data_IF_628462609417
#
_entry.id   IF_628462609417
#
_cell.length_a   1.000
_cell.length_b   1.000
_cell.length_c   1.000
_cell.angle_alpha   90.00
_cell.angle_beta   90.00
_cell.angle_gamma   90.00
#
_symmetry.space_group_name_H-M   'P 1'
#
loop_
_entity.id
_entity.type
_entity.pdbx_description
1 polymer ?
#
# COMPACT_ATOMS: atom_id res chain seq x y z
N UNK A 1 -6.64 14.25 13.99
CA UNK A 1 -5.82 13.98 13.53
C UNK A 1 -5.81 14.69 12.56
N UNK A 2 -4.45 14.42 12.07
CA UNK A 2 -4.42 15.57 10.67
C UNK A 2 -4.65 14.81 9.71
N UNK A 3 -5.09 13.59 9.31
CA UNK A 3 -5.25 13.10 8.04
C UNK A 3 -6.34 13.99 7.38
N UNK A 4 -6.84 14.87 8.18
CA UNK A 4 -8.03 15.35 7.11
C UNK A 4 -7.76 16.68 7.18
N UNK A 5 -6.42 17.18 7.47
CA UNK A 5 -5.54 18.43 6.80
C UNK A 5 -4.86 18.66 6.29
N UNK A 6 -4.39 17.22 5.67
CA UNK A 6 -3.35 16.95 4.75
C UNK A 6 -3.34 16.99 3.36
N UNK A 7 -3.12 17.54 2.30
CA UNK A 7 -3.43 17.78 1.41
C UNK A 7 -3.67 16.80 0.45
N UNK A 8 -3.08 15.81 0.37
CA UNK A 8 -2.92 14.62 -0.38
C UNK A 8 -3.98 13.95 0.06
N UNK A 9 -4.59 13.93 1.50
CA UNK A 9 -6.00 13.36 1.73
C UNK A 9 -7.26 14.13 1.16
N UNK A 10 -7.33 15.17 1.20
CA UNK A 10 -8.00 16.29 0.28
C UNK A 10 -8.00 15.38 -1.14
N UNK A 11 -7.48 15.28 -1.67
CA UNK A 11 -6.94 15.06 -3.11
C UNK A 11 -7.73 13.77 -2.96
N UNK A 12 -7.43 12.61 -1.90
CA UNK A 12 -7.71 11.74 -2.39
C UNK A 12 -9.28 11.40 -1.73
N UNK A 13 -9.93 12.16 -1.06
CA UNK A 13 -11.36 12.49 -0.78
C UNK A 13 -12.34 13.22 -2.10
N UNK A 14 -11.84 13.69 -2.84
CA UNK A 14 -11.98 14.45 -3.72
C UNK A 14 -12.17 13.67 -5.57
N UNK A 15 -11.12 12.73 -5.48
CA UNK A 15 -10.46 12.14 -6.64
C UNK A 15 -10.97 10.48 -6.67
N UNK A 16 -11.23 10.11 -5.38
CA UNK A 16 -11.62 8.54 -5.34
C UNK A 16 -12.93 8.29 -4.85
N UNK A 17 -13.24 6.95 -5.95
CA UNK A 17 -13.83 6.01 -4.95
C UNK A 17 -13.85 4.63 -4.71
N UNK A 18 -14.36 4.25 -3.38
CA UNK A 18 -13.88 3.10 -3.03
C UNK A 18 -14.82 1.82 -4.04
N UNK A 19 -14.01 1.28 -4.70
CA UNK A 19 -14.71 0.09 -4.90
C UNK A 19 -15.05 -1.22 -3.88
N UNK A 20 -13.91 -1.89 -3.40
CA UNK A 20 -13.98 -2.90 -2.36
C UNK A 20 -12.58 -3.20 -1.93
N UNK A 21 -12.56 -4.73 -1.01
CA UNK A 21 -11.53 -5.37 -0.48
C UNK A 21 -10.79 -5.88 -2.00
N UNK A 22 -9.75 -6.16 -1.54
CA UNK A 22 -9.14 -6.93 -2.71
C UNK A 22 -7.66 -7.69 -2.41
N UNK A 23 -7.51 -8.89 -2.95
CA UNK A 23 -5.90 -9.12 -2.88
C UNK A 23 -4.96 -9.27 -3.75
N UNK A 24 -3.96 -9.09 -3.41
CA UNK A 24 -3.18 -9.11 -4.09
C UNK A 24 -2.17 -10.15 -4.34
N UNK A 25 -2.33 -10.89 -5.37
CA UNK A 25 -0.82 -12.00 -5.28
C UNK A 25 -0.06 -11.93 -5.50
N UNK A 26 1.29 -12.78 -5.16
CA UNK A 26 2.23 -12.67 -5.19
C UNK A 26 3.06 -11.97 -4.58
N UNK A 27 2.29 -11.22 -3.33
CA UNK A 27 2.99 -9.86 -2.77
C UNK A 27 3.42 -10.40 -1.15
N UNK A 28 4.16 -9.91 -0.40
CA UNK A 28 4.38 -9.92 1.37
C UNK A 28 3.84 -8.67 1.82
N UNK A 29 3.80 -8.67 3.25
CA UNK A 29 3.51 -7.03 3.67
C UNK A 29 4.57 -7.46 4.41
N UNK A 30 5.03 -6.15 5.02
CA UNK A 30 6.08 -5.77 6.06
C UNK A 30 5.55 -5.23 6.77
N UNK A 31 6.02 -4.53 8.39
CA UNK A 31 5.86 -3.12 9.04
C UNK A 31 7.08 -2.77 8.67
N UNK A 32 7.20 -1.47 8.64
CA UNK A 32 8.56 -0.60 8.35
C UNK A 32 7.67 0.80 9.28
N UNK A 33 8.93 1.48 10.35
CA UNK A 33 8.40 1.86 11.18
C UNK A 33 6.97 1.44 11.41
N UNK A 34 6.16 2.50 11.36
CA UNK A 34 4.39 3.15 11.18
C UNK A 34 3.66 2.64 10.54
N UNK A 35 4.11 1.95 9.55
CA UNK A 35 3.32 1.10 8.40
C UNK A 35 3.54 -0.01 7.47
N UNK A 36 2.62 -0.56 6.94
CA UNK A 36 2.87 -1.71 6.23
C UNK A 36 3.47 -1.32 4.97
N UNK A 37 3.93 -2.12 4.36
CA UNK A 37 4.82 -1.83 3.08
C UNK A 37 5.16 -3.15 2.31
N UNK A 38 4.18 -3.34 1.23
CA UNK A 38 4.52 -4.63 0.36
C UNK A 38 5.58 -5.14 -1.07
N UNK A 39 5.98 -5.48 -0.75
CA UNK A 39 6.77 -5.94 -1.83
C UNK A 39 6.56 -7.56 -2.63
N UNK A 40 7.02 -7.36 -3.78
CA UNK A 40 6.70 -8.84 -4.53
C UNK A 40 7.09 -10.24 -3.80
N UNK A 41 6.43 -11.12 -4.14
CA UNK A 41 7.28 -12.37 -3.48
C UNK A 41 7.25 -13.20 -4.66
N UNK A 42 8.20 -14.00 -5.06
CA UNK A 42 7.92 -15.17 -5.58
C UNK A 42 7.08 -16.17 -5.50
N UNK A 43 6.65 -16.49 -4.39
CA UNK A 43 5.35 -17.47 -3.64
C UNK A 43 4.27 -16.84 -4.48
N UNK A 44 3.38 -17.47 -5.27
CA UNK A 44 2.53 -16.64 -5.80
C UNK A 44 1.31 -17.00 -5.19
N UNK A 45 1.91 -18.01 -3.43
CA UNK A 45 0.46 -18.24 -2.91
C UNK A 45 0.32 -17.21 -1.52
N UNK A 46 1.37 -16.46 -1.72
CA UNK A 46 1.30 -14.89 -0.50
C UNK A 46 0.30 -14.18 -1.02
N UNK A 47 -0.16 -13.37 -0.22
CA UNK A 47 -1.27 -12.75 -0.70
C UNK A 47 -1.29 -11.76 0.69
N UNK A 48 -1.63 -10.30 -0.26
CA UNK A 48 -1.56 -9.24 0.69
C UNK A 48 -3.26 -8.77 0.43
N UNK A 49 -4.02 -8.51 1.38
CA UNK A 49 -4.95 -7.98 1.43
C UNK A 49 -5.25 -6.35 1.63
N UNK A 50 -6.00 -5.96 0.43
CA UNK A 50 -6.54 -4.39 0.71
C UNK A 50 -7.67 -3.56 0.10
N UNK A 51 -7.71 -2.66 -0.12
CA UNK A 51 -8.73 -2.21 -1.00
C UNK A 51 -8.83 -1.32 -2.10
N UNK A 52 -9.26 -1.47 -3.30
CA UNK A 52 -9.06 -1.11 -4.48
C UNK A 52 -10.24 -0.08 -4.43
N UNK A 53 -9.69 1.39 -5.31
CA UNK A 53 -10.24 3.01 -5.50
C UNK A 53 -10.65 3.01 -6.68
N UNK A 54 -11.65 3.64 -7.18
CA UNK A 54 -11.54 4.02 -8.87
C UNK A 54 -10.76 5.36 -8.44
N UNK A 55 -10.49 5.83 -9.56
CA UNK A 55 -9.65 7.40 -9.30
C UNK A 55 -10.42 7.70 -10.43
N UNK A 56 -10.69 9.36 -10.25
CA UNK A 56 -11.57 10.24 -11.06
C UNK A 56 -10.23 11.06 -10.98
N UNK A 57 -10.09 11.39 -12.23
CA UNK A 57 -8.81 12.43 -12.93
C UNK A 57 -7.77 11.15 -12.79
N UNK A 58 -7.60 10.30 -12.93
CA UNK A 58 -6.15 9.61 -12.99
C UNK A 58 -4.70 10.35 -12.70
N UNK A 59 -4.50 11.30 -13.68
CA UNK A 59 -3.48 11.36 -13.94
C UNK A 59 -2.97 12.34 -12.81
N UNK A 60 -4.19 13.93 -12.15
CA UNK A 60 -4.24 14.53 -11.47
C UNK A 60 -3.68 13.38 -9.92
N UNK A 61 -4.50 12.81 -9.33
CA UNK A 61 -4.66 11.96 -8.63
C UNK A 61 -2.89 11.05 -8.33
N UNK A 62 -2.77 10.64 -8.97
CA UNK A 62 -1.48 9.97 -8.97
C UNK A 62 -0.52 10.32 -9.07
N UNK A 63 -0.19 12.00 -9.98
CA UNK A 63 0.80 12.86 -9.48
C UNK A 63 1.03 13.12 -7.44
N UNK A 64 -0.37 13.37 -7.28
CA UNK A 64 0.06 13.81 -5.91
C UNK A 64 0.01 12.64 -4.88
N UNK A 65 -0.54 11.31 -5.07
CA UNK A 65 0.31 10.33 -4.30
C UNK A 65 1.66 10.12 -4.74
N UNK A 66 2.17 10.02 -6.01
CA UNK A 66 3.71 9.90 -6.36
C UNK A 66 4.52 10.68 -5.24
N UNK A 67 4.09 12.05 -5.32
CA UNK A 67 4.91 12.93 -4.49
C UNK A 67 4.99 12.50 -2.81
N UNK A 68 3.71 12.13 -2.40
CA UNK A 68 3.71 11.92 -1.54
C UNK A 68 4.34 10.17 -0.54
N UNK A 69 4.37 9.25 -1.84
CA UNK A 69 4.94 8.07 -1.64
C UNK A 69 6.68 8.68 -1.86
N UNK A 70 6.83 9.37 -2.40
CA UNK A 70 8.39 9.91 -2.39
C UNK A 70 9.09 9.15 -4.08
N UNK A 71 7.95 8.98 -5.12
CA UNK A 71 8.50 8.39 -6.26
C UNK A 71 8.24 8.94 -7.34
N UNK A 72 7.67 10.38 -7.06
CA UNK A 72 7.86 11.35 -8.40
C UNK A 72 9.14 11.78 -8.99
N UNK A 73 8.92 12.23 -10.29
CA UNK A 73 10.00 12.43 -11.23
C UNK A 73 11.00 13.28 -10.22
N UNK A 74 11.02 14.28 -9.39
CA UNK A 74 11.48 15.03 -8.64
C UNK A 74 11.88 14.76 -7.78
N UNK A 75 11.98 13.62 -7.25
CA UNK A 75 12.65 12.91 -5.76
C UNK A 75 13.79 12.01 -5.77
N UNK A 76 14.66 12.35 -4.73
CA UNK A 76 15.41 11.92 -4.92
C UNK A 76 15.93 10.06 -5.28
N UNK A 77 16.89 9.79 -5.63
CA UNK A 77 17.34 8.26 -5.96
C UNK A 77 17.91 7.86 -4.38
N UNK A 78 18.23 6.54 -4.07
CA UNK A 78 17.02 5.73 -3.98
C UNK A 78 15.67 5.98 -3.32
N UNK A 79 14.99 5.78 -3.88
CA UNK A 79 13.28 6.08 -3.51
C UNK A 79 12.91 5.34 -2.61
N UNK A 80 11.98 5.64 -1.65
CA UNK A 80 11.15 4.12 -0.53
C UNK A 80 10.06 3.22 -1.04
N UNK A 81 9.99 4.33 -2.52
CA UNK A 81 8.51 3.24 -3.46
C UNK A 81 8.48 3.70 -4.55
N UNK A 82 8.08 2.37 -5.26
CA UNK A 82 7.83 2.67 -7.00
C UNK A 82 6.51 1.93 -7.01
N UNK A 83 5.83 2.67 -7.86
CA UNK A 83 4.49 2.38 -8.03
C UNK A 83 4.52 1.77 -9.69
N UNK A 84 3.67 0.46 -9.44
CA UNK A 84 3.47 -0.84 -10.56
C UNK A 84 2.13 -0.82 -10.62
N UNK A 85 1.80 -1.22 -11.95
CA UNK A 85 0.54 -1.86 -11.98
C UNK A 85 0.12 -3.43 -11.71
N UNK A 86 -0.49 -3.78 -10.94
CA UNK A 86 -0.76 -5.45 -9.97
C UNK A 86 -2.54 -5.73 -10.49
N UNK A 87 -2.21 -7.39 -10.94
CA UNK A 87 -3.24 -8.06 -11.15
C UNK A 87 -3.69 -8.21 -9.52
N UNK A 88 -4.84 -7.64 -9.36
CA UNK A 88 -5.66 -8.04 -7.93
C UNK A 88 -7.06 -8.13 -8.22
N UNK A 89 -7.53 -9.31 -7.14
CA UNK A 89 -9.08 -10.11 -7.11
C UNK A 89 -9.59 -9.40 -6.29
N UNK A 90 -10.83 -8.76 -6.83
CA UNK A 90 -12.08 -8.19 -6.12
C UNK A 90 -12.48 -9.50 -4.99
N UNK A 91 -13.26 -8.83 -3.99
CA UNK A 91 -13.80 -10.17 -3.12
C UNK A 91 -15.37 -10.57 -3.77
N UNK A 92 -15.93 -10.00 -4.62
CA UNK A 92 -16.84 -10.74 -6.37
C UNK A 92 -15.80 -11.60 -7.09
N UNK A 93 -14.62 -12.05 -6.65
CA UNK A 93 -13.65 -12.50 -7.78
C UNK A 93 -13.38 -12.04 -9.07
N UNK A 94 -13.57 -10.72 -9.93
CA UNK A 94 -13.43 -9.81 -10.65
C UNK A 94 -11.70 -9.83 -10.28
N UNK A 95 -11.47 -9.90 -11.44
CA UNK A 95 -9.99 -9.44 -11.36
C UNK A 95 -9.57 -8.23 -12.05
N UNK A 96 -8.90 -7.09 -11.56
CA UNK A 96 -8.32 -6.19 -12.48
C UNK A 96 -7.39 -5.29 -12.58
N UNK A 97 -6.85 -4.47 -12.62
CA UNK A 97 -5.43 -4.46 -13.07
C UNK A 97 -5.59 -3.11 -12.23
N UNK A 98 -4.51 -2.41 -10.96
CA UNK A 98 -4.31 -1.37 -9.71
C UNK A 98 -2.85 -0.80 -10.09
N UNK A 99 -3.00 0.23 -9.82
CA UNK A 99 -2.08 0.72 -9.25
C UNK A 99 -1.50 0.71 -7.64
N UNK A 100 -0.18 0.20 -7.35
CA UNK A 100 0.02 0.12 -6.01
C UNK A 100 1.34 0.43 -6.04
N UNK A 101 1.59 1.21 -4.56
CA UNK A 101 2.89 1.23 -4.52
C UNK A 101 3.77 0.64 -3.55
N UNK A 102 4.95 0.03 -3.72
CA UNK A 102 5.62 -1.19 -3.55
C UNK A 102 7.13 -0.71 -2.69
N UNK A 103 7.14 -1.43 -1.58
CA UNK A 103 8.71 -0.83 -0.88
C UNK A 103 9.85 -1.02 -2.00
N UNK A 104 10.35 -0.39 -1.95
CA UNK A 104 11.72 -0.50 -2.99
C UNK A 104 12.97 -0.41 -1.75
N UNK A 105 13.18 -0.93 -1.09
CA UNK A 105 14.19 -1.14 0.07
C UNK A 105 14.15 -2.46 0.30
N UNK A 106 15.48 -2.66 1.03
CA UNK A 106 15.79 -4.33 2.06
C UNK A 106 13.97 -4.10 3.21
N UNK A 107 13.85 -5.45 2.77
CA UNK A 107 13.22 -5.68 4.16
C UNK A 107 13.23 -6.89 4.64
N UNK A 108 15.23 -6.93 5.24
CA UNK A 108 15.52 -8.09 5.96
C UNK A 108 15.73 -7.30 7.20
N UNK A 109 15.51 -8.07 8.03
CA UNK A 109 15.16 -7.83 9.68
C UNK A 109 13.80 -6.98 9.67
N UNK A 110 13.35 -6.77 8.94
CA UNK A 110 11.33 -6.09 9.43
C UNK A 110 10.86 -7.07 9.50
N UNK A 111 9.52 -6.70 10.54
CA UNK A 111 8.90 -7.77 10.71
C UNK A 111 7.77 -8.38 9.47
N UNK A 112 7.57 -9.59 9.48
CA UNK A 112 6.59 -9.91 8.39
C UNK A 112 5.15 -10.11 8.73
N UNK A 113 4.25 -9.13 8.17
CA UNK A 113 3.06 -9.63 8.68
C UNK A 113 2.77 -10.96 7.52
N UNK A 114 2.39 -12.35 8.54
CA UNK A 114 2.02 -13.64 7.79
C UNK A 114 0.75 -13.75 7.40
N UNK A 115 -0.71 -12.81 7.34
CA UNK A 115 -1.32 -13.02 7.30
C UNK A 115 -1.45 -11.73 5.87
N UNK A 116 -1.01 -11.40 5.66
CA UNK A 116 -0.71 -10.40 4.52
C UNK A 116 -1.73 -8.98 4.74
N UNK A 117 -2.21 -8.90 5.83
CA UNK A 117 -3.37 -8.56 6.30
C UNK A 117 -3.05 -7.29 7.47
N UNK A 118 -2.71 -5.91 6.87
CA UNK A 118 -2.56 -5.07 8.10
C UNK A 118 -3.40 -4.89 9.51
N UNK A 119 -5.00 -5.17 9.53
CA UNK A 119 -5.72 -5.24 9.97
C UNK A 119 -5.62 -6.38 11.12
N UNK A 120 -4.73 -7.25 10.57
CA UNK A 120 -4.64 -8.89 11.07
C UNK A 120 -3.19 -9.26 11.63
N UNK A 121 -2.58 -8.16 12.08
CA UNK A 121 -0.98 -8.08 12.38
C UNK A 121 -1.05 -8.56 13.56
N UNK A 122 -0.23 -9.56 14.47
CA UNK A 122 0.06 -9.70 15.24
C UNK A 122 0.77 -8.85 16.01
N UNK A 123 0.74 -8.70 17.33
CA UNK A 123 1.52 -8.03 18.47
C UNK A 123 3.57 -7.74 17.71
N UNK A 124 3.81 -9.04 17.80
CA UNK A 124 4.94 -9.18 17.21
C UNK A 124 5.05 -8.71 15.68
N UNK A 125 4.13 -8.22 14.85
CA UNK A 125 4.04 -7.91 13.72
C UNK A 125 3.96 -6.45 12.93
N UNK A 126 3.81 -5.91 14.31
CA UNK A 126 3.39 -4.52 14.29
C UNK A 126 4.03 -3.35 14.57
N UNK A 127 3.52 -1.99 15.19
CA UNK A 127 5.00 -0.98 15.01
C UNK A 127 5.23 -1.13 16.48
N UNK A 128 6.57 -0.70 16.71
CA UNK A 128 7.01 -1.22 18.42
C UNK A 128 5.97 -0.56 19.35
N UNK A 129 5.46 0.79 19.29
CA UNK A 129 4.85 1.88 19.51
C UNK A 129 3.70 1.30 20.26
N UNK A 130 3.47 0.27 19.28
CA UNK A 130 1.51 -0.12 19.27
C UNK A 130 1.63 -0.71 20.64
N UNK A 131 2.69 -0.89 21.28
CA UNK A 131 1.76 -1.13 22.87
C UNK A 131 1.01 -0.70 23.36
N UNK A 132 0.87 -0.11 23.53
CA UNK A 132 0.08 0.09 24.62
C UNK A 132 -1.23 -0.14 24.78
N UNK A 133 -1.24 -0.04 24.68
CA UNK A 133 -2.53 -0.25 25.22
C UNK A 133 -2.98 -0.75 25.20
#
# INVERSE_FOLDING_TARGET
MQGEDNPVRQELDAGTERVGAATMPGARLYTVDWHPAAVASPDRTDLVHGEVFLLHDPERVLEALDRYEGCGPNDPEPRFFRREAWTVELTGGEVVQAWVYLWNRPVDGLPRISSGDWRRRSRDEGPPSDRTD
#
